data_IF_807499741648
#
_entry.id   IF_807499741648
#
_cell.length_a   1.000
_cell.length_b   1.000
_cell.length_c   1.000
_cell.angle_alpha   90.00
_cell.angle_beta   90.00
_cell.angle_gamma   90.00
#
_symmetry.space_group_name_H-M   'P 1'
#
loop_
_entity.id
_entity.type
_entity.pdbx_description
1 polymer ?
#
# COMPACT_ATOMS: atom_id res chain seq x y z
N UNK A 1 -27.12 -21.45 -24.04
CA UNK A 1 -26.68 -19.51 -23.96
C UNK A 1 -26.94 -19.43 -22.35
N UNK A 2 -26.23 -18.47 -21.59
CA UNK A 2 -26.46 -17.83 -19.93
C UNK A 2 -24.85 -17.58 -20.47
N UNK A 3 -25.04 -16.02 -20.94
CA UNK A 3 -24.79 -14.95 -20.80
C UNK A 3 -22.81 -15.06 -19.43
N UNK A 4 -21.92 -14.38 -20.34
CA UNK A 4 -20.58 -13.82 -19.93
C UNK A 4 -21.18 -12.64 -19.03
N UNK A 5 -20.58 -12.84 -18.00
CA UNK A 5 -21.44 -11.41 -16.66
C UNK A 5 -19.50 -10.95 -16.12
N UNK A 6 -18.45 -10.56 -17.73
CA UNK A 6 -17.19 -10.49 -17.39
C UNK A 6 -17.46 -9.00 -18.34
N UNK A 7 -18.11 -8.26 -18.66
CA UNK A 7 -18.48 -7.17 -19.40
C UNK A 7 -18.51 -6.04 -17.94
N UNK A 8 -18.38 -5.42 -17.26
CA UNK A 8 -18.54 -4.43 -16.34
C UNK A 8 -17.33 -3.33 -15.83
N UNK A 9 -17.19 -2.17 -16.86
CA UNK A 9 -16.16 -0.89 -16.50
C UNK A 9 -15.39 -1.17 -17.50
N UNK A 10 -15.19 -1.24 -18.94
CA UNK A 10 -14.19 -0.55 -20.28
C UNK A 10 -14.61 0.88 -19.97
N UNK A 11 -14.05 2.10 -19.37
CA UNK A 11 -14.09 3.34 -19.88
C UNK A 11 -13.91 4.07 -18.24
N UNK A 12 -12.20 4.83 -18.85
CA UNK A 12 -12.41 5.81 -18.32
C UNK A 12 -13.63 6.97 -18.25
N UNK A 13 -14.11 6.97 -16.84
CA UNK A 13 -15.23 8.02 -16.52
C UNK A 13 -14.00 9.74 -16.91
N UNK A 14 -14.82 10.73 -17.34
CA UNK A 14 -14.66 12.34 -17.20
C UNK A 14 -15.34 12.47 -15.91
N UNK A 15 -14.52 12.82 -14.82
CA UNK A 15 -14.61 13.36 -14.02
C UNK A 15 -14.36 12.67 -12.61
N UNK A 16 -15.20 12.95 -11.05
CA UNK A 16 -14.70 12.22 -9.99
C UNK A 16 -15.87 11.08 -9.83
N UNK A 17 -15.68 9.65 -9.72
CA UNK A 17 -17.02 9.14 -8.81
C UNK A 17 -17.64 9.55 -8.16
N UNK A 18 -18.87 9.29 -8.23
CA UNK A 18 -19.82 9.62 -7.11
C UNK A 18 -19.68 8.62 -6.22
N UNK A 19 -19.99 7.35 -6.81
CA UNK A 19 -19.39 6.30 -5.71
C UNK A 19 -18.33 5.39 -6.00
N UNK A 20 -16.74 5.69 -5.43
CA UNK A 20 -15.59 5.44 -5.60
C UNK A 20 -15.64 3.81 -5.77
N UNK A 21 -15.96 2.92 -5.15
CA UNK A 21 -16.05 1.79 -4.90
C UNK A 21 -17.28 0.76 -5.90
N UNK A 22 -17.86 0.97 -7.05
CA UNK A 22 -18.42 0.90 -7.82
C UNK A 22 -18.93 1.66 -9.19
N UNK A 23 -18.40 2.91 -9.15
CA UNK A 23 -18.85 3.52 -10.67
C UNK A 23 -17.13 2.97 -11.20
N UNK A 24 -17.21 3.42 -12.43
CA UNK A 24 -16.13 3.66 -13.46
C UNK A 24 -14.63 3.97 -13.01
N UNK A 25 -13.41 3.60 -13.13
CA UNK A 25 -12.07 4.40 -12.67
C UNK A 25 -11.71 5.29 -13.58
N UNK A 26 -11.90 6.82 -12.44
CA UNK A 26 -11.38 7.89 -13.04
C UNK A 26 -10.55 7.92 -13.94
N UNK A 27 -10.18 9.04 -14.89
CA UNK A 27 -8.74 9.44 -15.73
C UNK A 27 -7.75 9.73 -14.74
N UNK A 28 -6.67 9.08 -14.59
CA UNK A 28 -5.42 9.65 -13.92
C UNK A 28 -5.06 10.84 -13.92
N UNK A 29 -4.58 11.76 -13.07
CA UNK A 29 -4.27 12.77 -13.52
C UNK A 29 -2.98 12.55 -12.24
N UNK A 30 -1.47 12.62 -13.73
CA UNK A 30 -0.09 12.99 -12.39
C UNK A 30 -0.57 14.39 -11.52
N UNK A 31 0.81 13.71 -10.45
CA UNK A 31 1.05 15.19 -9.66
C UNK A 31 2.33 15.06 -9.23
N UNK A 32 3.14 16.22 -9.77
CA UNK A 32 4.62 16.16 -9.38
C UNK A 32 4.89 16.26 -8.80
N UNK A 33 3.89 16.97 -7.93
CA UNK A 33 4.32 16.90 -6.31
C UNK A 33 3.49 16.47 -5.35
N UNK A 34 3.31 15.09 -5.99
CA UNK A 34 2.34 14.04 -4.98
C UNK A 34 2.75 13.90 -3.65
N UNK A 35 1.57 14.22 -2.65
CA UNK A 35 2.29 13.98 -1.02
C UNK A 35 2.59 12.59 -0.95
N UNK A 36 2.57 11.24 -1.73
CA UNK A 36 2.30 10.29 -1.66
C UNK A 36 3.58 10.03 -1.26
N UNK A 37 3.96 9.74 0.36
CA UNK A 37 4.90 9.15 1.11
C UNK A 37 4.95 7.54 0.93
N UNK A 38 4.37 6.68 0.59
CA UNK A 38 4.73 5.25 0.68
C UNK A 38 3.92 4.86 -0.41
N UNK A 39 4.47 3.66 -1.24
CA UNK A 39 3.81 2.72 -1.93
C UNK A 39 4.34 1.45 -2.05
N UNK A 40 3.00 0.39 -1.53
CA UNK A 40 3.58 -1.35 -0.72
C UNK A 40 2.72 -2.09 -1.88
N UNK A 41 3.68 -3.31 -2.07
CA UNK A 41 2.52 -4.40 -2.42
C UNK A 41 3.31 -5.90 -2.18
N UNK A 42 2.26 -6.75 -1.80
CA UNK A 42 2.23 -7.65 -1.00
C UNK A 42 1.99 -9.12 -1.70
N UNK A 43 2.67 -10.22 -1.71
CA UNK A 43 2.30 -11.48 -2.17
C UNK A 43 2.57 -11.80 -0.83
N UNK A 44 1.58 -12.87 -0.10
CA UNK A 44 1.71 -14.01 0.83
C UNK A 44 1.29 -14.95 0.30
N UNK A 45 1.98 -16.27 1.14
CA UNK A 45 1.70 -17.78 0.40
C UNK A 45 2.30 -18.48 1.74
N UNK A 46 1.54 -20.08 1.50
CA UNK A 46 1.88 -21.04 2.11
C UNK A 46 3.67 -20.97 2.36
N UNK A 47 4.10 -21.11 3.84
CA UNK A 47 5.41 -20.99 4.67
C UNK A 47 6.27 -22.05 3.84
N UNK A 48 7.47 -21.02 3.44
CA UNK A 48 8.43 -21.95 2.58
C UNK A 48 10.10 -21.82 3.79
N UNK A 49 10.00 -22.89 4.36
CA UNK A 49 10.69 -23.13 5.74
C UNK A 49 12.23 -22.43 5.23
N UNK A 50 12.77 -22.80 4.16
CA UNK A 50 13.92 -22.75 4.05
C UNK A 50 14.19 -21.12 3.27
N UNK A 51 13.51 -20.38 3.79
CA UNK A 51 14.00 -18.56 3.64
C UNK A 51 14.96 -18.46 5.37
N UNK A 52 14.17 -19.23 5.80
CA UNK A 52 15.25 -19.02 7.08
C UNK A 52 16.62 -19.02 7.17
N UNK A 53 17.35 -20.06 6.17
CA UNK A 53 18.94 -20.33 6.17
C UNK A 53 18.66 -19.49 4.58
N UNK A 54 20.39 -18.46 5.20
CA UNK A 54 21.53 -17.47 4.42
C UNK A 54 21.53 -18.58 3.34
N UNK A 55 21.65 -19.74 3.26
CA UNK A 55 22.56 -20.60 1.88
C UNK A 55 21.32 -20.78 0.48
N UNK A 56 19.91 -20.67 1.11
CA UNK A 56 18.62 -20.74 0.56
C UNK A 56 18.93 -19.83 -0.14
N UNK A 57 18.75 -18.77 0.76
CA UNK A 57 18.35 -17.10 0.02
C UNK A 57 19.23 -17.01 -1.25
N UNK A 58 20.54 -17.09 -0.87
CA UNK A 58 21.79 -16.87 -2.10
C UNK A 58 21.66 -16.57 -3.10
N UNK A 59 21.30 -17.46 -3.36
CA UNK A 59 20.70 -17.43 -5.13
C UNK A 59 19.30 -16.49 -5.30
N UNK A 60 18.39 -16.03 -4.51
CA UNK A 60 17.33 -15.19 -4.86
C UNK A 60 18.31 -13.78 -4.88
N UNK A 61 19.05 -13.69 -3.90
CA UNK A 61 19.96 -12.11 -3.44
C UNK A 61 20.59 -12.32 -5.09
N UNK A 62 21.47 -13.12 -4.94
CA UNK A 62 22.09 -12.88 -6.58
C UNK A 62 21.21 -12.37 -7.59
N UNK A 63 20.02 -12.95 -7.68
CA UNK A 63 19.39 -12.66 -9.13
C UNK A 63 18.81 -11.01 -8.87
N UNK A 64 18.69 -10.74 -7.58
CA UNK A 64 18.10 -9.17 -7.60
C UNK A 64 19.56 -8.25 -7.53
N UNK A 65 20.81 -8.36 -6.80
CA UNK A 65 21.63 -7.93 -5.98
C UNK A 65 22.21 -6.49 -7.58
N UNK A 66 22.04 -6.46 -8.21
CA UNK A 66 21.78 -5.75 -9.16
C UNK A 66 21.00 -4.26 -8.96
N UNK A 67 20.03 -4.32 -8.85
CA UNK A 67 18.66 -3.76 -8.52
C UNK A 67 18.84 -3.39 -6.61
N UNK A 68 18.95 -4.35 -6.03
CA UNK A 68 18.69 -4.24 -4.76
C UNK A 68 20.08 -5.08 -4.23
N UNK A 69 21.03 -4.50 -3.63
CA UNK A 69 22.20 -4.36 -3.76
C UNK A 69 22.52 -4.46 -2.17
N UNK A 70 21.88 -3.75 -1.34
CA UNK A 70 22.04 -3.85 0.31
C UNK A 70 21.40 -5.04 1.46
N UNK A 71 22.06 -6.24 1.07
CA UNK A 71 20.92 -7.22 2.26
C UNK A 71 21.35 -6.71 3.85
N UNK A 72 20.15 -6.48 4.33
CA UNK A 72 20.07 -6.78 5.99
C UNK A 72 18.75 -7.92 5.86
N UNK A 73 19.62 -8.59 7.12
CA UNK A 73 18.97 -9.16 8.26
C UNK A 73 18.23 -8.99 9.80
N UNK A 74 16.70 -9.01 9.42
CA UNK A 74 16.05 -8.82 10.81
C UNK A 74 15.56 -9.83 11.45
N UNK A 75 15.51 -9.96 12.77
CA UNK A 75 14.65 -10.75 13.00
C UNK A 75 13.76 -10.08 14.07
N UNK A 76 12.30 -10.56 13.51
CA UNK A 76 10.94 -10.04 13.99
C UNK A 76 11.02 -11.02 15.20
N UNK A 77 10.29 -10.78 16.67
CA UNK A 77 9.86 -11.88 17.78
C UNK A 77 8.50 -11.28 17.80
N UNK A 78 7.09 -12.07 17.50
CA UNK A 78 5.91 -11.70 17.73
C UNK A 78 5.81 -11.63 19.26
N UNK A 79 5.11 -10.91 19.78
CA UNK A 79 5.02 -10.83 21.56
C UNK A 79 3.39 -11.34 21.62
N UNK A 80 3.31 -12.41 22.37
CA UNK A 80 1.96 -12.65 22.67
C UNK A 80 1.25 -12.25 23.93
N UNK A 81 0.45 -11.75 23.55
CA UNK A 81 -0.12 -11.10 25.22
C UNK A 81 -1.06 -12.52 25.60
N UNK A 82 -0.83 -12.88 26.32
CA UNK A 82 -2.21 -14.11 27.31
C UNK A 82 -2.29 -13.42 28.55
N UNK A 83 -3.74 -13.85 29.02
CA UNK A 83 -4.07 -13.62 30.59
C UNK A 83 -3.04 -13.92 31.72
N UNK A 84 -1.63 -14.64 31.10
CA UNK A 84 -0.99 -15.09 31.88
C UNK A 84 0.27 -14.68 32.04
N UNK A 85 0.59 -13.45 30.66
CA UNK A 85 1.72 -12.06 30.24
C UNK A 85 2.12 -12.71 29.31
N UNK A 86 3.55 -11.97 28.93
CA UNK A 86 3.93 -11.82 27.54
C UNK A 86 4.70 -12.89 26.97
N UNK A 87 4.24 -13.78 26.26
CA UNK A 87 5.01 -14.93 25.92
C UNK A 87 5.64 -14.88 24.48
N UNK A 88 6.87 -15.05 24.66
CA UNK A 88 7.55 -14.70 23.35
C UNK A 88 6.73 -15.72 21.97
N UNK A 89 6.24 -15.40 21.16
CA UNK A 89 6.15 -15.66 19.90
C UNK A 89 7.21 -16.53 19.02
N UNK A 90 6.61 -17.01 17.93
CA UNK A 90 7.52 -17.09 17.24
C UNK A 90 8.51 -16.01 16.25
N UNK A 91 9.70 -16.24 16.49
CA UNK A 91 10.74 -15.25 15.72
C UNK A 91 11.02 -15.68 14.37
N UNK A 92 10.82 -14.69 13.14
CA UNK A 92 10.50 -14.88 11.72
C UNK A 92 12.16 -14.32 11.39
N UNK A 93 12.73 -14.68 10.34
CA UNK A 93 13.93 -13.90 10.24
C UNK A 93 13.18 -13.31 8.76
N UNK A 94 13.43 -11.55 8.42
CA UNK A 94 12.78 -10.84 7.25
C UNK A 94 14.54 -10.37 6.75
N UNK A 95 14.74 -10.84 5.61
CA UNK A 95 15.82 -10.57 4.47
C UNK A 95 14.95 -9.06 3.99
N UNK A 96 15.90 -7.74 4.30
CA UNK A 96 15.40 -6.99 3.56
C UNK A 96 16.40 -6.54 2.40
N UNK A 97 16.20 -5.95 1.05
CA UNK A 97 16.96 -5.48 0.05
C UNK A 97 16.69 -4.17 -0.28
N UNK A 98 17.71 -2.87 -0.68
CA UNK A 98 17.24 -1.54 -0.52
C UNK A 98 17.90 -1.53 -1.54
N UNK A 99 17.80 -0.55 -2.64
CA UNK A 99 18.53 0.44 -3.77
C UNK A 99 19.55 1.14 -2.86
N UNK A 100 20.25 1.60 -3.30
CA UNK A 100 21.61 2.21 -3.19
C UNK A 100 21.14 3.73 -2.60
N UNK A 101 19.81 4.18 -2.80
CA UNK A 101 19.59 5.54 -2.12
C UNK A 101 18.60 5.30 -0.97
N UNK A 102 18.49 4.07 -0.50
CA UNK A 102 17.29 3.61 0.33
C UNK A 102 15.52 3.70 -0.16
N UNK A 103 16.09 4.65 -1.69
CA UNK A 103 14.43 4.87 -1.69
C UNK A 103 12.97 3.19 -2.13
N UNK A 104 13.57 2.47 -2.44
CA UNK A 104 13.21 1.23 -2.78
C UNK A 104 13.76 0.11 -1.56
N UNK A 105 12.33 -0.80 -0.89
CA UNK A 105 13.07 -1.87 -0.20
C UNK A 105 11.97 -3.14 -0.41
N UNK A 106 12.74 -4.31 -1.07
CA UNK A 106 12.11 -5.67 -0.44
C UNK A 106 12.51 -6.43 0.70
N UNK A 107 11.00 -7.23 1.40
CA UNK A 107 11.22 -7.90 2.06
C UNK A 107 10.64 -9.17 1.65
N UNK A 108 11.37 -10.01 2.24
CA UNK A 108 11.13 -11.46 2.31
C UNK A 108 11.58 -12.29 3.38
N UNK A 109 10.07 -12.91 3.84
CA UNK A 109 10.88 -13.55 4.87
C UNK A 109 9.56 -15.64 4.17
N UNK A 110 9.85 -16.11 4.88
CA UNK A 110 9.00 -17.55 5.00
C UNK A 110 7.63 -17.69 4.01
N UNK A 111 6.66 -16.37 4.97
CA UNK A 111 5.50 -16.66 4.35
C UNK A 111 4.98 -15.26 3.42
N UNK A 112 6.21 -14.32 3.16
CA UNK A 112 5.63 -13.01 1.87
C UNK A 112 6.76 -12.54 1.57
N UNK A 113 6.67 -11.84 0.35
CA UNK A 113 7.31 -10.84 -0.31
C UNK A 113 6.74 -9.28 -0.46
N UNK A 114 7.26 -8.54 -0.26
CA UNK A 114 6.87 -7.36 -0.33
C UNK A 114 7.65 -6.41 -0.83
N UNK A 115 7.29 -5.45 -1.99
CA UNK A 115 8.31 -4.69 -2.61
C UNK A 115 7.56 -2.97 -2.09
N UNK A 116 8.45 -2.02 -1.36
CA UNK A 116 8.17 -0.80 -0.79
C UNK A 116 8.49 0.20 -1.81
N UNK A 117 8.30 1.81 -2.10
CA UNK A 117 8.69 3.00 -2.70
C UNK A 117 8.24 3.90 -1.78
N UNK A 118 9.33 4.77 -1.21
CA UNK A 118 8.67 6.38 -1.16
C UNK A 118 9.36 7.23 -2.28
N UNK A 119 9.63 7.01 -3.42
CA UNK A 119 10.12 7.50 -4.85
C UNK A 119 9.33 7.31 -5.81
N UNK A 120 8.06 6.93 -5.61
CA UNK A 120 6.46 6.38 -6.68
C UNK A 120 6.92 6.99 -7.52
N UNK A 121 7.04 6.77 -8.61
CA UNK A 121 7.15 7.34 -10.13
C UNK A 121 6.26 7.57 -10.74
N UNK A 122 5.79 5.79 -11.48
CA UNK A 122 4.63 5.81 -12.03
C UNK A 122 3.84 4.07 -11.79
N UNK A 123 2.71 3.71 -12.18
CA UNK A 123 2.27 2.28 -11.73
C UNK A 123 2.84 1.40 -12.26
N UNK A 124 3.20 1.56 -13.86
CA UNK A 124 4.62 0.73 -14.69
C UNK A 124 5.55 0.71 -14.16
N UNK A 125 6.30 1.50 -13.31
CA UNK A 125 7.75 1.35 -12.98
C UNK A 125 7.37 0.25 -11.73
N UNK A 126 6.43 0.98 -10.81
CA UNK A 126 6.65 0.05 -9.41
C UNK A 126 6.24 -1.59 -9.97
N UNK A 127 5.06 -1.91 -10.76
CA UNK A 127 4.03 -3.27 -11.02
C UNK A 127 5.52 -4.07 -12.49
N UNK A 128 6.21 -3.33 -12.72
CA UNK A 128 7.41 -3.69 -13.81
C UNK A 128 8.83 -4.35 -12.35
N UNK A 129 8.53 -3.53 -11.59
CA UNK A 129 9.77 -4.10 -10.43
C UNK A 129 9.15 -5.46 -9.62
N UNK A 130 7.74 -4.72 -9.57
CA UNK A 130 7.04 -6.10 -8.79
C UNK A 130 7.24 -7.62 -9.61
N UNK A 131 6.65 -7.67 -10.65
CA UNK A 131 6.96 -8.75 -11.57
C UNK A 131 7.97 -8.95 -11.85
N UNK A 132 9.09 -8.27 -11.68
CA UNK A 132 10.50 -9.24 -11.77
C UNK A 132 10.90 -9.38 -10.66
N UNK A 133 10.18 -9.05 -9.60
CA UNK A 133 10.60 -9.79 -7.63
C UNK A 133 9.63 -11.03 -7.48
N UNK A 134 8.45 -10.93 -8.21
CA UNK A 134 7.63 -12.50 -8.51
C UNK A 134 7.59 -13.50 -9.15
N UNK A 135 8.97 -13.00 -10.51
CA UNK A 135 9.55 -13.83 -11.07
C UNK A 135 10.83 -14.41 -10.90
N UNK A 136 11.24 -14.02 -9.15
CA UNK A 136 12.73 -14.46 -8.65
C UNK A 136 11.99 -15.04 -7.81
N UNK A 137 11.09 -14.86 -6.87
CA UNK A 137 10.62 -15.82 -6.34
C UNK A 137 9.73 -16.81 -6.40
N UNK A 138 9.42 -17.08 -7.29
CA UNK A 138 8.78 -18.51 -8.36
C UNK A 138 10.16 -19.09 -8.88
N UNK A 139 11.40 -18.62 -9.61
CA UNK A 139 12.43 -19.15 -10.07
C UNK A 139 12.70 -20.11 -8.96
N UNK A 140 13.20 -19.17 -7.71
CA UNK A 140 13.55 -19.89 -6.29
C UNK A 140 13.08 -20.70 -6.06
N UNK A 141 11.87 -19.99 -5.04
CA UNK A 141 10.94 -20.90 -3.87
C UNK A 141 9.37 -21.21 -4.69
N UNK A 142 9.30 -21.28 -5.76
CA UNK A 142 7.97 -22.14 -6.16
C UNK A 142 7.13 -22.19 -5.34
N UNK A 143 6.62 -21.05 -4.45
CA UNK A 143 5.10 -20.91 -4.09
C UNK A 143 4.31 -21.42 -4.77
N UNK A 144 2.84 -22.05 -4.95
CA UNK A 144 2.63 -22.98 -5.17
C UNK A 144 0.68 -21.54 -5.31
N UNK A 145 0.81 -21.43 -4.51
CA UNK A 145 -0.65 -20.47 -3.98
C UNK A 145 -0.51 -18.56 -3.43
N UNK A 146 -0.94 -18.33 -3.61
CA UNK A 146 -0.76 -16.55 -3.09
C UNK A 146 -2.19 -16.78 -1.86
N UNK A 147 -2.00 -16.50 -0.79
CA UNK A 147 -2.94 -16.76 0.15
C UNK A 147 -3.51 -15.09 0.54
N UNK A 148 -2.80 -14.32 0.32
CA UNK A 148 -3.16 -12.54 0.35
C UNK A 148 -2.55 -12.00 -1.06
N UNK A 149 -2.56 -11.37 -1.61
CA UNK A 149 -2.69 -10.42 -2.31
C UNK A 149 -3.07 -8.82 -1.87
N UNK A 150 -1.92 -7.56 -1.53
CA UNK A 150 -2.30 -6.90 -1.57
C UNK A 150 -1.69 -5.27 -1.84
N UNK A 151 -2.39 -4.32 -2.18
CA UNK A 151 -1.24 -3.14 -2.71
C UNK A 151 -1.90 -1.58 -2.11
N UNK A 152 -0.83 -1.18 -1.23
CA UNK A 152 -1.41 -0.20 -0.38
C UNK A 152 -0.73 1.37 -0.73
N UNK A 153 -1.19 2.49 -1.03
CA UNK A 153 -1.02 3.70 -1.18
C UNK A 153 -0.88 4.75 -0.01
N UNK A 154 0.01 5.38 0.54
CA UNK A 154 -0.17 6.20 1.79
C UNK A 154 0.35 7.87 1.44
N UNK A 155 -0.74 8.22 1.32
CA UNK A 155 -0.62 10.23 1.13
C UNK A 155 -0.46 10.48 2.47
N UNK A 156 0.48 11.81 2.52
CA UNK A 156 0.48 12.10 3.95
C UNK A 156 1.02 13.95 2.93
N UNK A 157 -0.13 14.42 3.88
CA UNK A 157 -0.31 15.96 3.69
C UNK A 157 0.65 16.38 5.23
N UNK A 158 1.37 17.41 4.78
CA UNK A 158 2.31 18.20 6.12
C UNK A 158 2.16 19.68 5.32
N UNK A 159 3.00 20.38 6.94
CA UNK A 159 2.68 21.36 6.72
C UNK A 159 3.76 22.15 5.89
N UNK A 160 3.41 23.12 4.97
CA UNK A 160 2.45 24.07 4.94
C UNK A 160 1.00 23.67 4.53
N UNK A 161 1.03 22.63 3.71
CA UNK A 161 -0.44 22.09 2.75
C UNK A 161 -1.65 22.03 3.85
N UNK A 162 -1.30 21.41 4.79
CA UNK A 162 -1.84 21.01 6.13
C UNK A 162 -3.25 22.09 6.70
N UNK A 163 -2.50 23.48 6.36
CA UNK A 163 -2.92 24.08 6.64
C UNK A 163 -4.76 24.57 5.98
N UNK A 164 -4.44 24.37 4.66
CA UNK A 164 -5.56 24.28 3.69
C UNK A 164 -6.15 22.70 3.54
N UNK A 165 -6.56 22.04 4.74
CA UNK A 165 -6.43 20.31 4.45
C UNK A 165 -8.34 20.27 4.48
N UNK A 166 -8.98 21.15 5.03
CA UNK A 166 -10.37 21.47 4.87
C UNK A 166 -10.74 21.93 3.53
N UNK A 167 -10.43 22.20 2.33
CA UNK A 167 -10.64 22.90 1.35
C UNK A 167 -9.82 21.69 0.31
N UNK A 168 -8.62 20.82 0.59
CA UNK A 168 -8.14 19.84 -0.08
C UNK A 168 -8.93 18.22 -0.12
N UNK A 169 -9.33 18.21 0.77
CA UNK A 169 -10.81 17.05 0.96
C UNK A 169 -11.76 17.34 1.57
N UNK A 170 -12.83 16.18 1.05
CA UNK A 170 -14.25 16.31 1.22
C UNK A 170 -14.28 16.60 2.59
N UNK A 171 -15.75 16.55 3.06
CA UNK A 171 -16.25 17.22 4.21
C UNK A 171 -16.34 15.73 5.05
N UNK A 172 -16.68 14.95 4.69
CA UNK A 172 -16.62 13.65 5.02
C UNK A 172 -15.34 13.01 5.22
N UNK A 173 -13.99 13.32 4.84
CA UNK A 173 -12.52 12.76 5.07
C UNK A 173 -12.15 13.68 6.54
N UNK A 174 -12.86 14.76 6.96
CA UNK A 174 -12.51 15.95 8.01
C UNK A 174 -12.78 15.49 9.50
N UNK A 175 -13.46 14.07 9.65
CA UNK A 175 -14.31 14.16 11.01
C UNK A 175 -14.58 15.46 12.16
N UNK A 176 -14.19 15.40 13.33
CA UNK A 176 -14.17 16.55 14.14
C UNK A 176 -13.25 17.94 13.72
N UNK A 177 -12.33 18.02 12.63
CA UNK A 177 -11.33 19.15 12.37
C UNK A 177 -12.02 20.29 12.23
N UNK A 178 -13.16 20.34 11.65
CA UNK A 178 -13.33 21.81 11.17
C UNK A 178 -14.43 22.41 12.66
N UNK A 179 -14.61 21.65 13.78
CA UNK A 179 -15.19 22.03 14.72
C UNK A 179 -14.97 23.48 15.61
N UNK A 180 -15.21 24.02 16.55
CA UNK A 180 -15.22 24.76 17.65
C UNK A 180 -13.87 24.27 18.07
N UNK A 181 -13.26 23.06 18.17
CA UNK A 181 -12.62 22.14 18.98
C UNK A 181 -11.02 22.13 18.01
N UNK A 182 -11.33 22.60 17.09
CA UNK A 182 -9.84 22.47 15.98
C UNK A 182 -8.71 22.20 16.99
N UNK A 183 -8.14 23.19 17.48
CA UNK A 183 -6.59 23.78 18.09
C UNK A 183 -6.44 22.62 19.08
N UNK A 184 -7.67 22.04 19.69
CA UNK A 184 -7.08 21.14 20.79
C UNK A 184 -7.06 19.48 20.16
N UNK A 185 -8.18 19.56 18.86
CA UNK A 185 -7.37 18.14 18.19
C UNK A 185 -5.99 17.79 18.40
N UNK A 186 -5.22 17.11 19.22
CA UNK A 186 -3.47 16.62 18.53
C UNK A 186 -3.66 15.84 17.99
N UNK A 187 -4.73 14.53 18.20
CA UNK A 187 -4.63 13.05 17.13
C UNK A 187 -6.39 12.76 16.75
N UNK A 188 -6.36 12.44 15.65
CA UNK A 188 -8.03 12.11 15.40
C UNK A 188 -7.35 10.85 14.09
N UNK A 189 -8.01 9.84 14.02
CA UNK A 189 -8.20 8.83 13.06
C UNK A 189 -9.31 8.13 13.08
N UNK A 190 -9.73 8.20 11.91
CA UNK A 190 -10.71 7.00 11.46
C UNK A 190 -10.21 5.67 10.98
N UNK A 191 -10.87 4.93 10.63
CA UNK A 191 -10.72 3.57 10.24
C UNK A 191 -12.00 2.94 9.76
N UNK A 192 -11.58 2.76 8.29
CA UNK A 192 -13.15 1.74 8.08
C UNK A 192 -12.50 0.74 6.86
N UNK A 193 -13.09 -0.94 7.03
CA UNK A 193 -13.20 -1.27 6.20
C UNK A 193 -14.48 -1.45 4.81
N UNK A 194 -13.54 -1.36 3.49
CA UNK A 194 -14.83 -0.98 2.55
C UNK A 194 -15.22 -2.54 1.80
N UNK A 195 -15.66 -2.71 1.02
CA UNK A 195 -16.43 -3.93 -0.08
C UNK A 195 -16.32 -2.92 -1.47
N UNK A 196 -15.64 -3.21 -2.31
CA UNK A 196 -15.32 -2.65 -3.56
C UNK A 196 -16.41 -3.45 -4.13
N UNK A 197 -16.09 -3.22 -5.58
CA UNK A 197 -17.36 -3.73 -6.89
C UNK A 197 -16.46 -5.20 -7.43
N UNK A 198 -14.69 -5.46 -6.93
CA UNK A 198 -14.00 -6.38 -7.16
C UNK A 198 -14.04 -7.25 -6.17
N UNK A 199 -14.13 -8.57 -7.01
CA UNK A 199 -14.69 -9.76 -5.86
C UNK A 199 -13.91 -10.39 -5.35
N UNK A 200 -14.10 -10.87 -3.85
CA UNK A 200 -13.24 -11.39 -2.92
C UNK A 200 -12.10 -10.48 -2.23
N UNK A 201 -12.46 -8.94 -2.78
CA UNK A 201 -11.39 -7.71 -2.70
C UNK A 201 -11.89 -7.10 -1.27
N UNK A 202 -10.97 -6.28 -0.89
CA UNK A 202 -11.54 -5.32 0.34
C UNK A 202 -10.60 -4.42 0.42
N UNK A 203 -11.03 -3.27 0.92
CA UNK A 203 -10.31 -1.75 1.01
C UNK A 203 -10.31 -1.49 2.69
N UNK A 204 -9.02 -1.70 3.31
CA UNK A 204 -9.03 -0.77 4.46
C UNK A 204 -8.75 1.00 4.29
N UNK A 205 -9.66 1.54 4.62
CA UNK A 205 -8.76 3.10 4.52
C UNK A 205 -8.67 3.64 5.86
N UNK A 206 -7.72 4.41 6.08
CA UNK A 206 -7.36 4.94 7.20
C UNK A 206 -7.18 6.44 6.95
N UNK A 207 -7.25 7.59 7.63
CA UNK A 207 -6.95 9.05 7.22
C UNK A 207 -7.47 9.88 8.76
N UNK A 208 -6.67 11.08 8.42
CA UNK A 208 -6.88 11.50 10.02
C UNK A 208 -5.50 12.31 10.13
N UNK A 209 -5.84 13.29 11.78
CA UNK A 209 -4.25 14.09 11.59
C UNK A 209 -3.47 13.30 12.76
N UNK A 210 -1.93 13.30 12.74
CA UNK A 210 -1.12 12.58 13.48
C UNK A 210 -0.33 14.20 13.72
N UNK A 211 -0.20 13.87 14.96
CA UNK A 211 0.81 15.27 15.46
C UNK A 211 2.06 14.64 15.39
N UNK A 212 2.82 15.93 15.56
CA UNK A 212 4.64 15.51 15.59
C UNK A 212 4.80 14.58 16.28
N UNK A 213 5.91 13.63 16.04
CA UNK A 213 7.09 12.92 16.65
C UNK A 213 6.11 11.84 16.92
N UNK A 214 4.83 11.09 16.36
CA UNK A 214 3.74 10.31 16.38
C UNK A 214 3.78 9.29 14.77
N UNK A 215 3.74 8.12 14.86
CA UNK A 215 3.04 7.70 14.03
C UNK A 215 2.04 6.47 14.05
N UNK A 216 1.03 6.38 13.27
CA UNK A 216 0.12 5.60 13.55
C UNK A 216 0.67 3.86 12.77
N UNK A 217 1.80 3.55 12.15
CA UNK A 217 2.20 3.12 11.46
C UNK A 217 3.98 2.72 11.22
N UNK A 218 4.77 2.29 12.30
CA UNK A 218 5.66 2.38 12.44
C UNK A 218 6.69 1.72 10.98
N UNK A 219 5.89 0.73 10.63
CA UNK A 219 6.50 -0.04 9.41
C UNK A 219 6.28 0.23 8.11
N UNK A 220 5.35 1.82 7.84
CA UNK A 220 4.59 2.12 6.68
C UNK A 220 5.33 3.57 6.50
N UNK A 221 5.11 4.28 7.91
CA UNK A 221 4.51 5.89 8.07
C UNK A 221 5.76 6.47 8.79
N UNK A 222 6.87 6.87 8.50
CA UNK A 222 8.07 7.97 9.37
C UNK A 222 7.85 8.83 10.49
N UNK A 223 8.01 8.97 11.29
CA UNK A 223 7.90 9.93 12.38
C UNK A 223 8.69 11.27 11.33
N UNK A 224 7.54 11.85 11.77
CA UNK A 224 7.74 13.71 11.09
C UNK A 224 7.71 14.61 12.22
N UNK A 225 8.93 15.75 12.23
CA UNK A 225 9.39 16.51 13.77
C UNK A 225 8.00 17.49 13.51
N UNK A 226 6.90 17.51 12.50
CA UNK A 226 5.67 18.25 11.81
C UNK A 226 4.27 17.67 11.95
N UNK A 227 3.41 18.23 12.17
CA UNK A 227 2.05 17.57 12.43
C UNK A 227 1.44 17.17 10.80
N UNK A 228 0.55 16.32 10.76
CA UNK A 228 0.65 15.93 9.24
C UNK A 228 -0.99 15.14 9.00
N UNK A 229 -1.52 15.33 8.27
CA UNK A 229 -2.68 14.40 7.73
C UNK A 229 -2.64 13.25 6.84
N UNK A 230 -3.09 12.22 6.87
CA UNK A 230 -2.53 11.05 6.36
C UNK A 230 -3.62 10.55 5.81
N UNK A 231 -3.96 9.55 4.19
CA UNK A 231 -4.56 9.15 3.94
C UNK A 231 -4.03 7.46 3.10
N UNK A 232 -4.00 6.71 3.87
CA UNK A 232 -3.66 5.44 3.62
C UNK A 232 -4.82 4.27 3.36
N UNK A 233 -4.83 3.80 1.76
CA UNK A 233 -5.84 2.94 1.08
C UNK A 233 -4.63 1.58 0.94
N UNK A 234 -5.80 0.33 1.85
CA UNK A 234 -5.00 -1.03 1.20
C UNK A 234 -5.90 -2.02 0.83
N UNK A 235 -5.66 -2.08 -0.72
CA UNK A 235 -6.72 -2.71 -1.28
C UNK A 235 -6.19 -4.15 -1.06
N UNK A 236 -6.55 -5.29 -0.44
CA UNK A 236 -6.52 -6.57 -0.76
C UNK A 236 -7.16 -7.44 -1.17
N UNK A 237 -6.80 -9.28 -0.92
CA UNK A 237 -8.01 -10.08 -1.66
C UNK A 237 -7.10 -11.38 -0.60
N UNK A 238 -8.03 -11.89 0.28
CA UNK A 238 -7.45 -13.52 0.69
C UNK A 238 -7.94 -14.52 -0.13
N UNK A 239 -8.59 -14.40 -1.00
CA UNK A 239 -9.07 -15.90 -1.74
C UNK A 239 -7.96 -16.37 -2.18
N UNK A 240 -7.79 -17.09 -2.04
CA UNK A 240 -6.32 -17.90 -2.54
C UNK A 240 -6.80 -18.24 -3.88
N UNK A 241 -5.03 -18.03 -4.46
CA UNK A 241 -5.24 -18.08 -6.40
C UNK A 241 -4.00 -18.78 -6.03
N UNK A 242 -3.65 -19.62 -7.58
CA UNK A 242 -2.49 -20.36 -8.24
C UNK A 242 -1.52 -19.20 -8.12
N UNK A 243 -0.41 -19.48 -7.80
CA UNK A 243 1.05 -18.72 -7.73
C UNK A 243 1.68 -18.92 -9.25
N UNK A 244 0.65 -17.14 -10.16
CA UNK A 244 1.18 -16.88 -11.71
C UNK A 244 1.65 -15.42 -11.18
N UNK A 245 2.43 -15.21 -11.82
CA UNK A 245 3.49 -14.00 -11.91
C UNK A 245 2.37 -12.74 -12.96
N UNK A 246 1.38 -13.56 -13.91
CA UNK A 246 0.77 -12.44 -14.52
C UNK A 246 -0.34 -12.34 -13.99
N UNK A 247 -0.92 -13.08 -13.38
CA UNK A 247 -2.51 -12.98 -12.70
C UNK A 247 -2.13 -12.13 -11.38
N UNK A 248 -1.35 -12.22 -10.85
CA UNK A 248 -1.01 -11.31 -9.85
C UNK A 248 -0.94 -9.72 -10.09
N UNK A 249 0.01 -9.72 -11.29
CA UNK A 249 -0.06 -8.07 -12.17
C UNK A 249 -1.38 -7.55 -11.91
N UNK A 250 -2.04 -8.62 -13.20
CA UNK A 250 -3.61 -7.74 -13.58
C UNK A 250 -3.94 -7.78 -12.53
N UNK A 251 -4.47 -8.56 -11.09
CA UNK A 251 -5.21 -8.37 -9.99
C UNK A 251 -4.48 -6.91 -9.40
N UNK A 252 -3.20 -6.95 -9.09
CA UNK A 252 -2.54 -5.76 -8.57
C UNK A 252 -2.88 -4.28 -9.21
N UNK A 253 -2.94 -4.26 -10.65
CA UNK A 253 -3.31 -3.29 -11.59
C UNK A 253 -4.53 -2.96 -11.20
N UNK A 254 -5.50 -3.79 -11.61
CA UNK A 254 -7.00 -3.49 -10.43
C UNK A 254 -7.04 -2.51 -9.30
N UNK A 255 -6.32 -2.93 -8.36
CA UNK A 255 -6.50 -2.84 -7.21
C UNK A 255 -6.02 -1.63 -7.07
N UNK A 256 -4.66 -1.15 -7.73
CA UNK A 256 -4.13 0.39 -7.43
C UNK A 256 -5.51 1.06 -8.39
N UNK A 257 -6.01 1.02 -9.61
CA UNK A 257 -7.01 1.60 -10.09
C UNK A 257 -7.97 1.89 -9.07
N UNK A 258 -8.69 0.78 -8.53
CA UNK A 258 -9.58 0.78 -7.65
C UNK A 258 -9.14 1.98 -6.51
N UNK A 259 -8.26 1.52 -6.03
CA UNK A 259 -7.55 2.60 -4.93
C UNK A 259 -7.62 4.16 -5.14
N UNK A 260 -7.31 4.13 -6.69
CA UNK A 260 -6.97 5.19 -6.91
C UNK A 260 -8.43 6.25 -7.52
N UNK A 261 -9.28 5.49 -7.68
CA UNK A 261 -10.99 6.20 -7.84
C UNK A 261 -11.42 6.17 -6.38
N UNK A 262 -10.95 5.68 -5.24
CA UNK A 262 -11.30 6.03 -3.70
C UNK A 262 -10.19 7.54 -3.56
N UNK A 263 -8.85 7.50 -3.94
CA UNK A 263 -7.95 8.82 -3.61
C UNK A 263 -9.07 9.99 -4.33
N UNK A 264 -9.53 9.75 -5.57
CA UNK A 264 -10.05 10.79 -6.44
C UNK A 264 -11.27 11.14 -6.00
N UNK A 265 -12.33 10.59 -5.33
CA UNK A 265 -13.25 10.99 -4.56
C UNK A 265 -12.97 11.47 -3.08
N UNK A 266 -11.72 11.10 -2.51
CA UNK A 266 -11.68 11.85 -1.19
C UNK A 266 -11.19 13.39 -1.52
N UNK A 267 -10.47 13.25 -2.40
CA UNK A 267 -10.09 14.68 -2.31
C UNK A 267 -10.24 15.90 -3.29
N UNK A 268 -9.93 17.17 -3.03
CA UNK A 268 -11.31 17.49 -4.04
C UNK A 268 -9.96 18.38 -5.46
N UNK A 269 -10.57 19.12 -6.21
CA UNK A 269 -9.65 19.29 -7.25
C UNK A 269 -8.32 20.74 -7.02
N UNK A 270 -9.14 21.27 -5.46
CA UNK A 270 -7.59 22.31 -4.97
C UNK A 270 -6.45 21.14 -4.13
N UNK A 271 -6.93 20.50 -3.74
CA UNK A 271 -5.56 19.36 -3.52
C UNK A 271 -4.76 19.04 -5.26
N UNK A 272 -5.59 18.56 -6.12
CA UNK A 272 -5.03 18.90 -7.65
C UNK A 272 -4.10 19.41 -7.52
N UNK A 273 -4.51 21.03 -7.80
CA UNK A 273 -3.95 21.84 -8.00
C UNK A 273 -2.81 22.15 -6.79
N UNK A 274 -2.96 22.06 -5.68
CA UNK A 274 -1.85 22.41 -4.50
C UNK A 274 -0.67 21.61 -5.33
N UNK A 275 -0.72 20.28 -5.74
CA UNK A 275 0.03 19.21 -5.91
C UNK A 275 0.50 19.14 -7.93
N UNK A 276 0.39 20.12 -8.26
CA UNK A 276 -0.09 20.33 -9.91
C UNK A 276 0.14 19.71 -10.39
N UNK A 277 -1.30 19.09 -10.47
CA UNK A 277 -2.29 18.16 -11.86
C UNK A 277 -3.31 19.07 -11.86
N UNK A 278 -2.81 18.77 -13.27
CA UNK A 278 -3.53 19.48 -14.77
C UNK A 278 -4.85 18.74 -14.85
N UNK A 279 -5.95 19.94 -14.79
CA UNK A 279 -7.48 19.74 -14.88
C UNK A 279 -7.82 18.68 -15.98
#
# INVERSE_FOLDING_TARGET
MSLNSFEVFRGETVGKPKNPLRDGIPREVPLPKSPLARVIAQVRFPSVLSINDPAFIAPFQEAIRRQYPRPLQERTQELSFTPNGVTPGNSAVIWRFCTMDDHWKVSLCPFFLSIETAQYTSRADFFERFSFLLSQLDKHFSPAIVERLGVRYIDRVKDPELKEIEEMVRPEMLGILPSSMRQEIVHQISDCLLRPAEADSSIVARWGKIPENITVDPGAIEVLDVPSWILDLDMFSTAPMPFETSDIIERSHLFARRIYAVFRWAVTDHFLKVYGGDK
#
